data_IF_632841551158
#
_entry.id   IF_632841551158
#
_cell.length_a   1.000
_cell.length_b   1.000
_cell.length_c   1.000
_cell.angle_alpha   90.00
_cell.angle_beta   90.00
_cell.angle_gamma   90.00
#
_symmetry.space_group_name_H-M   'P 1'
#
loop_
_entity.id
_entity.type
_entity.pdbx_description
1 polymer ?
#
# COMPACT_ATOMS: atom_id res chain seq x y z
N UNK A 1 15.46 -4.40 29.64
CA UNK A 1 16.01 -4.07 28.39
C UNK A 1 15.20 -4.17 27.25
N UNK A 2 13.91 -3.47 26.63
CA UNK A 2 12.84 -3.75 25.79
C UNK A 2 14.11 -4.32 24.40
N UNK A 3 13.31 -5.60 23.80
CA UNK A 3 14.04 -6.24 22.39
C UNK A 3 13.59 -5.02 21.50
N UNK A 4 14.38 -5.57 20.47
CA UNK A 4 13.73 -4.94 19.19
C UNK A 4 12.11 -5.20 19.00
N UNK A 5 11.98 -6.67 19.04
CA UNK A 5 10.41 -6.74 18.90
C UNK A 5 9.16 -6.51 19.35
N UNK A 6 9.98 -6.20 20.98
CA UNK A 6 9.09 -5.36 22.38
C UNK A 6 8.06 -4.11 21.57
N UNK A 7 9.31 -3.70 20.94
CA UNK A 7 9.48 -1.59 20.45
C UNK A 7 8.22 -2.25 19.06
N UNK A 8 8.53 -3.17 18.03
CA UNK A 8 7.81 -2.98 17.23
C UNK A 8 6.25 -3.85 17.28
N UNK A 9 6.37 -4.84 18.68
CA UNK A 9 4.91 -4.83 19.12
C UNK A 9 3.93 -4.03 19.70
N UNK A 10 4.74 -3.15 20.31
CA UNK A 10 4.23 -1.66 20.77
C UNK A 10 4.11 -0.36 20.07
N UNK A 11 4.82 -0.39 18.61
CA UNK A 11 4.95 0.24 17.65
C UNK A 11 3.71 -0.34 17.00
N UNK A 12 3.13 -1.62 16.31
CA UNK A 12 1.76 -2.04 15.77
C UNK A 12 0.90 -1.71 16.26
N UNK A 13 1.18 -1.68 18.16
CA UNK A 13 -0.25 -1.94 18.68
C UNK A 13 -0.86 -0.12 18.11
N UNK A 14 -0.15 0.83 18.77
CA UNK A 14 -0.31 1.94 18.57
C UNK A 14 -1.00 2.44 17.13
N UNK A 15 -0.52 2.12 16.37
CA UNK A 15 -0.53 2.33 14.77
C UNK A 15 -1.14 1.56 13.88
N UNK A 16 -1.17 -0.03 13.80
CA UNK A 16 -2.13 -0.65 13.48
C UNK A 16 -3.97 -0.08 13.20
N UNK A 17 -4.46 0.60 14.27
CA UNK A 17 -5.93 0.75 14.75
C UNK A 17 -5.60 1.70 13.36
N UNK A 18 -4.69 2.85 13.33
CA UNK A 18 -4.90 3.73 11.92
C UNK A 18 -5.09 3.29 10.54
N UNK A 19 -4.83 2.55 10.34
CA UNK A 19 -5.21 1.47 8.99
C UNK A 19 -6.52 0.62 9.11
N UNK A 20 -7.19 0.24 10.69
CA UNK A 20 -8.06 -0.30 10.26
C UNK A 20 -9.67 1.11 10.76
N UNK A 21 -9.40 2.20 10.93
CA UNK A 21 -9.84 3.12 10.97
C UNK A 21 -9.78 3.40 9.66
N UNK A 22 -9.13 4.13 9.14
CA UNK A 22 -9.01 4.39 7.59
C UNK A 22 -9.87 3.48 6.56
N UNK A 23 -9.61 1.92 6.55
CA UNK A 23 -10.28 1.31 5.93
C UNK A 23 -11.69 1.67 6.00
N UNK A 24 -12.45 1.74 7.23
CA UNK A 24 -14.25 2.09 7.53
C UNK A 24 -14.42 3.38 7.17
N UNK A 25 -13.38 4.73 7.02
CA UNK A 25 -13.78 5.61 6.83
C UNK A 25 -13.79 5.65 5.07
N UNK A 26 -13.27 4.90 4.37
CA UNK A 26 -13.09 4.41 3.21
C UNK A 26 -14.62 4.48 2.58
N UNK A 27 -14.92 2.95 3.37
CA UNK A 27 -16.57 2.76 3.19
C UNK A 27 -17.19 3.76 3.26
N UNK A 28 -17.09 3.85 4.49
CA UNK A 28 -18.61 5.24 5.03
C UNK A 28 -18.14 6.74 4.03
N UNK A 29 -17.30 7.23 3.40
CA UNK A 29 -17.39 8.27 2.34
C UNK A 29 -17.40 7.85 0.95
N UNK A 30 -17.49 6.38 0.56
CA UNK A 30 -17.80 5.86 -0.49
C UNK A 30 -19.32 6.63 -1.02
N UNK A 31 -19.11 6.79 -2.43
CA UNK A 31 -20.24 6.90 -3.42
C UNK A 31 -20.86 6.00 -4.20
N UNK A 32 -21.58 5.43 -4.36
CA UNK A 32 -21.85 4.16 -5.78
C UNK A 32 -21.32 4.78 -7.16
N UNK A 33 -22.11 6.41 -7.27
CA UNK A 33 -21.38 7.16 -8.37
C UNK A 33 -19.69 6.88 -8.97
N UNK A 34 -18.83 6.91 -7.66
CA UNK A 34 -17.22 6.95 -7.94
C UNK A 34 -17.24 5.57 -7.75
N UNK A 35 -18.01 4.51 -8.04
CA UNK A 35 -17.31 2.90 -7.24
C UNK A 35 -17.50 2.86 -9.40
N UNK A 36 -19.07 3.19 -9.45
CA UNK A 36 -19.18 2.95 -11.15
C UNK A 36 -18.35 3.42 -12.23
N UNK A 37 -17.64 4.59 -11.33
CA UNK A 37 -16.91 5.45 -12.04
C UNK A 37 -15.66 4.82 -12.40
N UNK A 38 -15.23 4.06 -11.14
CA UNK A 38 -13.97 3.89 -11.02
C UNK A 38 -13.39 2.40 -11.61
N UNK A 39 -14.00 1.60 -12.15
CA UNK A 39 -13.92 0.26 -12.78
C UNK A 39 -15.10 0.48 -14.77
N UNK A 40 -14.06 -1.03 -15.27
CA UNK A 40 -14.64 -0.80 -16.74
C UNK A 40 -15.80 -1.57 -16.86
N UNK A 41 -16.63 -1.04 -16.97
CA UNK A 41 -18.26 -1.18 -16.87
C UNK A 41 -18.15 -2.45 -18.50
N UNK A 42 -17.45 -2.47 -19.16
CA UNK A 42 -17.71 -3.62 -20.16
C UNK A 42 -16.91 -4.65 -19.46
N UNK A 43 -16.13 -4.35 -18.96
CA UNK A 43 -15.59 -5.83 -18.06
C UNK A 43 -16.65 -6.71 -17.38
N UNK A 44 -17.74 -5.98 -16.26
CA UNK A 44 -18.54 -6.40 -15.80
C UNK A 44 -19.69 -7.09 -16.54
N UNK A 45 -19.79 -6.41 -18.22
CA UNK A 45 -20.89 -6.95 -18.62
C UNK A 45 -20.19 -8.39 -19.31
N UNK A 46 -18.92 -8.37 -19.77
CA UNK A 46 -18.31 -9.54 -20.30
C UNK A 46 -18.35 -11.00 -19.06
N UNK A 47 -18.13 -10.08 -17.49
CA UNK A 47 -18.16 -11.41 -16.53
C UNK A 47 -19.14 -12.36 -16.27
N UNK A 48 -20.60 -11.76 -17.06
CA UNK A 48 -21.84 -12.17 -17.34
C UNK A 48 -22.55 -12.10 -15.49
N UNK A 49 -22.26 -10.83 -15.19
CA UNK A 49 -23.06 -10.49 -13.64
C UNK A 49 -24.31 -10.17 -14.02
N UNK A 50 -25.31 -10.81 -13.29
CA UNK A 50 -26.71 -11.03 -13.99
C UNK A 50 -27.23 -9.87 -12.55
N UNK A 51 -26.97 -9.91 -11.80
CA UNK A 51 -27.78 -8.94 -10.40
C UNK A 51 -27.30 -8.07 -10.06
N UNK A 52 -27.81 -6.96 -9.95
CA UNK A 52 -27.39 -5.65 -8.84
C UNK A 52 -26.66 -5.80 -7.99
N UNK A 53 -26.74 -6.88 -6.91
CA UNK A 53 -25.90 -7.46 -5.69
C UNK A 53 -24.35 -7.48 -6.49
N UNK A 54 -24.41 -8.60 -7.49
CA UNK A 54 -23.00 -9.07 -7.67
C UNK A 54 -22.84 -8.12 -8.57
N UNK A 55 -22.83 -7.09 -9.06
CA UNK A 55 -22.16 -5.99 -9.85
C UNK A 55 -21.64 -4.86 -8.34
N UNK A 56 -22.66 -4.65 -7.81
CA UNK A 56 -21.80 -3.91 -6.40
C UNK A 56 -20.78 -4.78 -5.89
N UNK A 57 -21.14 -5.56 -5.52
CA UNK A 57 -19.78 -6.12 -4.80
C UNK A 57 -18.49 -6.70 -5.60
N UNK A 58 -18.97 -6.74 -6.64
CA UNK A 58 -17.73 -6.95 -7.43
C UNK A 58 -16.84 -5.68 -7.74
N UNK A 59 -17.46 -5.23 -7.93
CA UNK A 59 -17.01 -3.33 -8.34
C UNK A 59 -16.37 -3.15 -6.94
N UNK A 60 -17.28 -2.85 -5.64
CA UNK A 60 -16.77 -3.00 -4.07
C UNK A 60 -15.24 -3.42 -3.88
N UNK A 61 -15.46 -4.46 -3.79
CA UNK A 61 -14.61 -5.72 -3.89
C UNK A 61 -12.95 -5.30 -4.58
N UNK A 62 -13.30 -5.30 -5.90
CA UNK A 62 -11.74 -4.36 -6.76
C UNK A 62 -11.43 -2.87 -6.75
N UNK A 63 -12.57 -2.35 -5.95
CA UNK A 63 -11.93 -1.32 -5.27
C UNK A 63 -11.20 -0.86 -4.17
N UNK A 64 -11.75 -1.64 -3.15
CA UNK A 64 -11.59 -1.69 -1.87
C UNK A 64 -10.58 -2.73 -1.61
N UNK A 65 -9.91 -2.92 -2.50
CA UNK A 65 -8.61 -4.26 -2.50
C UNK A 65 -7.25 -3.59 -2.91
N UNK A 66 -7.88 -2.67 -3.91
CA UNK A 66 -6.74 -1.30 -4.40
C UNK A 66 -6.14 -0.40 -3.81
N UNK A 67 -7.46 -0.26 -2.56
CA UNK A 67 -7.40 1.07 -1.61
C UNK A 67 -6.47 0.25 -0.19
N UNK A 68 -6.92 -0.86 -0.21
CA UNK A 68 -6.43 -1.54 1.26
C UNK A 68 -4.54 -1.49 1.07
N UNK A 69 -4.16 -2.19 -0.44
CA UNK A 69 -2.81 -1.98 -1.17
C UNK A 69 -2.29 -0.95 -0.46
N UNK A 70 -2.93 0.14 -0.30
CA UNK A 70 -2.30 1.45 -0.53
C UNK A 70 -1.82 2.06 0.72
N UNK A 71 -3.15 1.63 1.41
CA UNK A 71 -3.10 2.45 2.88
C UNK A 71 -2.37 1.15 4.09
N UNK A 72 -1.83 0.17 3.70
CA UNK A 72 -0.83 -1.07 4.49
C UNK A 72 0.40 -0.69 3.55
N UNK A 73 0.38 -0.09 2.18
CA UNK A 73 2.07 0.00 2.02
C UNK A 73 2.41 1.52 2.25
N UNK A 74 1.36 2.11 2.86
CA UNK A 74 2.02 3.65 3.89
C UNK A 74 2.12 3.22 5.31
N UNK A 75 1.65 2.22 5.55
CA UNK A 75 1.56 1.67 6.91
C UNK A 75 3.00 0.64 7.27
N UNK A 76 3.37 0.16 6.21
CA UNK A 76 4.00 -0.80 6.14
C UNK A 76 6.03 0.22 5.84
N UNK A 77 5.74 1.84 4.96
CA UNK A 77 6.81 2.49 5.07
C UNK A 77 7.25 3.25 6.79
N UNK A 78 5.79 3.26 6.76
CA UNK A 78 5.85 3.86 8.39
C UNK A 78 6.78 3.30 9.99
N UNK A 79 6.36 1.31 9.14
CA UNK A 79 7.09 0.20 10.11
C UNK A 79 8.43 0.35 10.01
N UNK A 80 9.20 0.13 8.92
CA UNK A 80 10.02 0.38 8.31
C UNK A 80 10.89 1.78 8.80
N UNK A 81 10.63 3.04 8.50
CA UNK A 81 11.40 3.87 8.95
C UNK A 81 10.99 4.15 10.82
N UNK A 82 10.52 3.34 11.64
CA UNK A 82 10.21 3.01 12.54
C UNK A 82 11.93 2.22 13.27
N UNK A 83 11.72 0.93 12.74
CA UNK A 83 12.64 -0.12 12.99
C UNK A 83 13.93 0.81 12.82
N UNK A 84 14.22 1.55 11.30
CA UNK A 84 15.61 1.99 10.78
C UNK A 84 16.40 3.41 11.69
N UNK A 85 15.12 3.51 12.07
CA UNK A 85 15.30 4.58 13.53
C UNK A 85 15.64 4.11 14.68
N UNK A 86 15.35 2.72 15.63
CA UNK A 86 15.50 2.41 16.47
C UNK A 86 17.35 1.81 16.55
N UNK A 87 17.10 1.02 15.30
CA UNK A 87 18.32 0.05 15.12
C UNK A 87 19.46 1.05 14.86
N UNK A 88 19.92 1.88 14.14
CA UNK A 88 20.52 2.93 13.14
C UNK A 88 19.90 4.42 12.85
N UNK A 89 19.46 4.70 13.76
CA UNK A 89 18.98 6.51 14.14
C UNK A 89 18.43 6.77 12.79
N UNK A 90 17.89 5.86 12.20
CA UNK A 90 17.84 6.20 10.33
C UNK A 90 16.36 7.44 10.80
N UNK A 91 15.61 8.17 9.36
CA UNK A 91 15.11 9.06 9.59
C UNK A 91 14.24 9.51 8.36
N UNK A 92 12.89 9.92 8.30
CA UNK A 92 12.10 10.07 6.85
C UNK A 92 13.01 10.93 6.06
N UNK A 93 13.16 10.61 5.28
CA UNK A 93 13.83 11.69 3.94
C UNK A 93 13.27 12.72 3.90
N UNK A 94 14.32 13.98 2.96
CA UNK A 94 13.32 15.14 2.84
C UNK A 94 13.87 14.96 1.37
N UNK A 95 14.33 14.18 1.03
CA UNK A 95 14.86 14.59 -0.55
C UNK A 95 13.64 13.37 -1.67
N UNK A 96 13.33 14.06 -2.43
CA UNK A 96 12.51 14.10 -3.55
C UNK A 96 12.17 12.03 -4.20
N UNK A 97 10.91 11.63 -3.71
CA UNK A 97 11.16 10.08 -4.07
C UNK A 97 12.27 9.22 -3.18
N UNK A 98 12.11 9.72 -1.90
CA UNK A 98 13.09 8.48 -0.96
C UNK A 98 12.58 8.97 0.94
N UNK A 99 12.23 7.99 0.95
CA UNK A 99 11.55 7.90 2.13
C UNK A 99 12.13 7.37 3.47
N UNK A 100 13.33 6.80 3.54
CA UNK A 100 14.22 7.19 4.28
C UNK A 100 15.90 6.61 4.51
N UNK A 101 16.25 7.66 5.20
CA UNK A 101 18.17 7.33 5.04
C UNK A 101 18.67 7.22 6.57
N UNK A 102 19.79 6.54 6.14
CA UNK A 102 20.58 5.88 7.71
C UNK A 102 21.62 5.76 7.60
N UNK A 103 22.17 5.58 8.21
CA UNK A 103 24.17 5.52 8.10
C UNK A 103 24.27 3.74 8.85
N UNK A 104 25.13 2.98 8.02
CA UNK A 104 24.98 1.53 8.40
C UNK A 104 26.79 1.26 7.65
N UNK A 105 27.89 1.04 8.65
CA UNK A 105 28.99 0.33 8.56
C UNK A 105 29.62 1.18 7.99
N UNK A 106 29.49 2.65 8.01
CA UNK A 106 30.24 3.66 7.36
C UNK A 106 29.93 4.24 6.16
N UNK A 107 28.52 3.51 4.96
CA UNK A 107 27.77 3.99 4.40
C UNK A 107 26.42 4.33 4.61
N UNK A 108 26.06 5.59 3.80
CA UNK A 108 24.92 6.52 3.96
C UNK A 108 24.02 5.73 2.75
N UNK A 109 22.71 5.55 3.28
CA UNK A 109 21.89 5.06 2.65
C UNK A 109 20.46 6.08 2.42
N UNK A 110 20.52 5.64 1.01
CA UNK A 110 19.12 6.72 0.35
C UNK A 110 18.47 5.06 -0.26
N UNK A 111 17.14 5.25 0.62
CA UNK A 111 16.24 4.05 0.32
C UNK A 111 14.90 4.97 -0.40
N UNK A 112 14.30 4.12 -1.01
CA UNK A 112 12.78 4.12 -1.44
C UNK A 112 12.26 2.99 -1.02
N UNK A 113 11.06 3.02 -0.27
CA UNK A 113 10.04 1.78 0.51
C UNK A 113 9.10 1.71 -0.38
N UNK A 114 8.87 0.32 -0.49
CA UNK A 114 7.95 -0.18 -1.33
C UNK A 114 7.43 -1.62 -0.96
N UNK A 115 5.92 -1.79 -1.49
CA UNK A 115 5.15 -3.19 -0.74
C UNK A 115 5.94 -4.01 -0.95
N UNK A 116 6.08 -3.93 -2.76
CA UNK A 116 6.33 -5.56 -3.12
C UNK A 116 7.06 -5.34 -4.39
N UNK A 117 7.58 -6.51 -5.19
CA UNK A 117 9.39 -5.75 -6.28
C UNK A 117 8.04 -5.62 -7.53
N UNK A 118 7.02 -5.98 -7.30
CA UNK A 118 6.20 -5.43 -8.99
C UNK A 118 5.05 -3.82 -8.95
N UNK A 119 6.15 -3.14 -8.59
CA UNK A 119 4.92 -1.87 -7.93
C UNK A 119 4.83 -0.96 -9.15
N UNK A 120 5.72 -0.82 -9.77
CA UNK A 120 5.84 0.55 -11.04
C UNK A 120 5.91 -0.40 -12.67
N UNK A 121 5.37 0.64 -13.32
CA UNK A 121 5.25 0.48 -15.02
C UNK A 121 6.89 1.00 -15.09
N UNK A 122 7.10 1.02 -16.26
CA UNK A 122 8.90 1.93 -16.67
C UNK A 122 8.93 3.11 -16.48
N UNK A 123 8.42 4.09 -16.65
CA UNK A 123 8.18 5.43 -16.56
C UNK A 123 8.31 5.85 -14.85
N UNK A 124 7.83 4.92 -14.00
CA UNK A 124 7.73 5.22 -12.47
C UNK A 124 9.47 4.57 -12.13
N UNK A 125 9.70 3.79 -12.97
CA UNK A 125 11.22 3.26 -12.61
C UNK A 125 11.95 4.23 -13.36
N UNK A 126 11.82 4.57 -13.94
CA UNK A 126 12.73 5.83 -14.59
C UNK A 126 13.15 6.81 -13.63
N UNK A 127 11.79 7.34 -13.00
CA UNK A 127 11.54 8.22 -12.24
C UNK A 127 12.43 8.17 -10.50
N UNK A 128 12.54 6.68 -10.09
CA UNK A 128 13.14 5.95 -9.03
C UNK A 128 14.45 6.27 -9.29
N UNK A 129 15.46 5.77 -10.57
CA UNK A 129 16.49 6.03 -10.75
C UNK A 129 17.07 7.38 -10.91
N UNK A 130 16.37 8.44 -11.42
CA UNK A 130 16.67 10.01 -11.35
C UNK A 130 16.78 10.31 -9.79
N UNK A 131 15.68 10.27 -9.12
CA UNK A 131 15.59 10.83 -7.73
C UNK A 131 17.07 9.92 -6.97
N UNK A 132 17.34 8.64 -6.93
CA UNK A 132 18.31 8.06 -6.44
C UNK A 132 20.15 9.02 -6.86
N UNK A 133 20.21 8.83 -8.30
CA UNK A 133 20.96 9.81 -9.13
C UNK A 133 20.76 11.10 -7.95
N UNK A 134 20.00 11.75 -8.21
CA UNK A 134 19.83 13.01 -7.71
C UNK A 134 20.46 13.48 -6.00
N UNK A 135 19.77 12.41 -5.43
CA UNK A 135 19.87 12.37 -3.61
C UNK A 135 21.76 12.02 -3.16
N UNK A 136 22.10 10.90 -3.67
CA UNK A 136 23.64 10.96 -4.27
C UNK A 136 24.60 12.12 -4.22
N UNK A 137 24.05 12.43 -5.41
CA UNK A 137 24.63 13.69 -6.31
C UNK A 137 24.44 15.21 -5.39
N UNK A 138 23.79 15.32 -4.39
CA UNK A 138 23.40 16.41 -3.77
C UNK A 138 24.30 16.12 -2.26
N UNK A 139 24.37 15.27 -2.37
CA UNK A 139 24.87 14.45 -0.67
C UNK A 139 26.10 14.83 -0.80
N UNK A 140 26.77 14.36 -2.07
CA UNK A 140 28.23 14.82 -2.46
C UNK A 140 28.70 16.69 -2.39
N UNK A 141 27.86 16.94 -3.56
CA UNK A 141 27.91 18.38 -3.34
C UNK A 141 27.80 19.13 -2.14
N UNK A 142 27.11 18.80 -0.83
CA UNK A 142 26.97 19.05 -0.22
C UNK A 142 28.21 19.20 1.37
N UNK A 143 29.41 18.92 0.55
CA UNK A 143 30.42 18.75 1.37
C UNK A 143 30.41 17.44 2.31
N UNK A 144 29.87 15.99 1.94
CA UNK A 144 29.85 15.21 2.50
C UNK A 144 31.18 14.10 1.72
N UNK A 145 31.90 13.30 2.31
CA UNK A 145 32.49 12.31 1.67
C UNK A 145 32.20 11.17 2.19
N UNK A 146 31.49 10.77 2.80
CA UNK A 146 31.25 9.65 2.69
C UNK A 146 30.32 8.54 1.79
N UNK A 147 30.65 7.20 1.68
CA UNK A 147 29.95 6.45 1.03
C UNK A 147 28.40 6.53 0.48
N UNK A 148 27.84 6.35 -0.17
CA UNK A 148 26.53 6.35 -0.26
C UNK A 148 26.37 5.67 -1.05
N UNK A 149 24.98 5.10 -1.02
CA UNK A 149 24.22 3.80 -1.96
C UNK A 149 22.73 4.23 -1.51
N UNK A 150 22.04 3.40 -2.73
CA UNK A 150 20.89 3.33 -2.97
C UNK A 150 20.37 2.33 -2.55
N UNK A 151 19.05 2.19 -2.15
CA UNK A 151 18.43 1.23 -2.02
C UNK A 151 16.71 1.34 -2.48
N UNK A 152 16.18 0.04 -3.18
CA UNK A 152 14.78 0.02 -3.25
C UNK A 152 14.70 -1.19 -2.52
N UNK A 153 14.23 -0.59 -1.36
CA UNK A 153 13.37 -1.96 -0.17
C UNK A 153 12.15 -1.88 -0.17
N UNK A 154 11.86 -3.59 -1.03
CA UNK A 154 10.50 -4.15 -0.71
C UNK A 154 10.07 -4.64 0.12
N UNK A 155 9.14 -4.59 0.80
CA UNK A 155 8.57 -4.77 2.40
C UNK A 155 8.40 -6.78 2.13
N UNK A 156 7.79 -6.99 0.96
CA UNK A 156 7.51 -8.53 1.11
C UNK A 156 8.02 -9.26 -0.48
N UNK A 157 7.86 -10.38 -0.94
CA UNK A 157 8.41 -10.49 -2.32
C UNK A 157 9.89 -11.01 -2.01
N UNK A 158 10.42 -11.30 -3.08
CA UNK A 158 11.44 -12.18 -3.19
C UNK A 158 12.02 -11.28 -5.12
N UNK A 159 13.59 -10.87 -4.50
CA UNK A 159 14.35 -10.67 -5.79
C UNK A 159 16.10 -11.50 -6.02
N UNK A 160 15.93 -12.46 -6.61
CA UNK A 160 17.36 -12.78 -6.80
C UNK A 160 18.40 -12.00 -7.50
N UNK A 161 18.02 -10.82 -8.65
CA UNK A 161 18.95 -10.48 -9.25
C UNK A 161 19.13 -8.65 -8.41
N UNK A 162 19.81 -8.53 -7.57
CA UNK A 162 19.41 -7.32 -6.52
C UNK A 162 20.24 -6.28 -6.93
N UNK A 163 21.69 -6.18 -7.79
CA UNK A 163 21.88 -5.26 -8.20
C UNK A 163 21.20 -4.62 -9.57
N UNK A 164 21.06 -3.44 -9.64
CA UNK A 164 20.52 -2.22 -10.60
C UNK A 164 21.91 -1.61 -10.94
N UNK A 165 21.45 -0.74 -11.97
CA UNK A 165 22.24 0.40 -12.55
C UNK A 165 22.80 1.10 -11.66
N UNK A 166 22.04 1.84 -10.67
CA UNK A 166 21.75 2.65 -10.01
C UNK A 166 21.60 2.37 -8.29
N UNK A 167 20.74 1.51 -7.89
CA UNK A 167 20.90 0.73 -6.61
C UNK A 167 20.34 -0.18 -6.24
N UNK A 168 20.44 -1.26 -5.03
CA UNK A 168 20.33 -2.27 -4.79
C UNK A 168 18.49 -2.39 -4.58
N UNK A 169 18.23 -3.45 -5.22
CA UNK A 169 17.41 -3.95 -5.01
C UNK A 169 16.73 -4.85 -3.75
N UNK A 170 16.25 -4.60 -2.27
CA UNK A 170 15.89 -5.70 -1.64
C UNK A 170 14.82 -6.37 -0.86
N UNK A 171 14.29 -7.44 -0.90
CA UNK A 171 13.01 -7.67 -0.95
C UNK A 171 12.67 -8.82 0.49
N UNK A 172 11.52 -8.41 1.11
CA UNK A 172 11.16 -9.52 2.03
C UNK A 172 12.10 -9.39 3.13
N UNK A 173 12.54 -10.30 3.44
CA UNK A 173 13.74 -10.80 4.75
C UNK A 173 14.80 -10.16 4.43
N UNK A 174 15.19 -9.76 3.37
CA UNK A 174 17.17 -9.44 2.86
C UNK A 174 16.37 -7.79 3.26
N UNK A 175 15.77 -7.23 3.34
CA UNK A 175 15.39 -5.90 3.54
C UNK A 175 14.51 -5.70 4.77
N UNK A 176 14.07 -6.59 5.10
CA UNK A 176 13.78 -6.43 7.22
C UNK A 176 15.46 -6.55 7.60
N UNK A 177 16.00 -7.52 7.21
CA UNK A 177 17.29 -7.36 7.95
C UNK A 177 17.94 -6.53 7.49
N UNK A 178 18.10 -6.01 6.27
CA UNK A 178 19.18 -4.76 6.43
C UNK A 178 19.06 -3.58 7.17
N UNK A 179 17.28 -2.97 7.51
CA UNK A 179 17.21 -2.27 8.13
C UNK A 179 17.67 -2.41 9.64
N UNK A 180 17.18 -3.26 10.27
CA UNK A 180 17.14 -4.25 11.78
C UNK A 180 18.18 -4.42 12.39
N UNK A 181 19.02 -5.33 11.15
CA UNK A 181 19.55 -6.42 11.93
C UNK A 181 19.39 -7.60 12.33
N UNK A 182 17.96 -7.89 11.95
CA UNK A 182 17.44 -9.32 12.34
C UNK A 182 17.51 -9.91 11.20
N UNK A 183 17.83 -11.38 11.00
CA UNK A 183 17.27 -12.29 10.25
C UNK A 183 16.10 -12.61 10.44
N UNK A 184 15.30 -12.66 11.09
CA UNK A 184 13.98 -13.46 11.63
C UNK A 184 13.04 -11.84 11.65
N UNK A 185 13.32 -10.84 11.27
CA UNK A 185 11.98 -9.57 11.77
C UNK A 185 10.79 -10.12 10.77
N UNK A 186 11.29 -10.66 9.57
CA UNK A 186 10.12 -10.72 8.35
C UNK A 186 9.00 -11.47 8.83
N UNK A 187 9.07 -12.83 9.55
CA UNK A 187 8.42 -13.89 10.12
C UNK A 187 8.02 -13.01 12.08
N UNK A 188 9.00 -12.43 12.24
CA UNK A 188 8.56 -11.87 13.47
C UNK A 188 7.67 -11.03 13.62
N UNK A 189 7.46 -10.12 12.81
CA UNK A 189 6.37 -8.87 12.91
C UNK A 189 4.47 -9.08 12.19
N UNK A 190 4.57 -10.76 12.25
CA UNK A 190 3.22 -11.64 11.54
C UNK A 190 2.35 -11.42 13.03
N UNK A 191 3.02 -12.14 14.14
CA UNK A 191 1.80 -12.20 15.19
C UNK A 191 1.63 -10.76 15.68
N UNK A 192 2.55 -9.68 15.63
CA UNK A 192 1.85 -8.09 16.68
C UNK A 192 1.10 -7.49 15.22
N UNK A 193 1.15 -8.01 13.89
CA UNK A 193 0.21 -7.50 13.21
C UNK A 193 -1.79 -7.79 13.08
N UNK A 194 -1.21 -9.61 13.64
CA UNK A 194 -2.40 -10.29 14.08
C UNK A 194 -3.17 -9.70 15.29
N UNK A 195 -2.73 -8.90 15.78
CA UNK A 195 -3.42 -8.29 17.09
C UNK A 195 -4.97 -7.45 17.05
N UNK A 196 -5.62 -8.00 17.93
CA UNK A 196 -7.10 -7.51 17.53
C UNK A 196 -7.68 -6.97 15.99
N UNK A 197 -6.88 -8.10 15.04
CA UNK A 197 -7.49 -8.09 13.38
C UNK A 197 -8.91 -8.65 13.48
N UNK A 198 -9.21 -9.56 14.55
CA UNK A 198 -10.67 -10.29 13.98
C UNK A 198 -11.84 -8.89 14.47
N UNK A 199 -11.22 -8.44 15.93
CA UNK A 199 -12.41 -7.20 16.75
C UNK A 199 -12.53 -6.11 15.49
N UNK A 200 -11.40 -5.54 15.06
CA UNK A 200 -11.28 -4.72 14.01
C UNK A 200 -12.13 -5.00 12.69
N UNK A 201 -12.00 -6.23 12.48
CA UNK A 201 -12.51 -7.14 11.29
C UNK A 201 -14.03 -7.13 10.77
N UNK A 202 -14.38 -7.46 12.27
CA UNK A 202 -15.84 -8.04 12.40
C UNK A 202 -16.75 -6.04 12.39
N UNK A 203 -15.71 -5.10 13.19
CA UNK A 203 -16.23 -3.44 12.67
C UNK A 203 -16.51 -3.47 11.00
N UNK A 204 -15.28 -3.71 10.37
CA UNK A 204 -15.32 -3.45 8.86
C UNK A 204 -16.57 -4.29 8.22
N UNK A 205 -16.51 -5.53 8.88
CA UNK A 205 -17.71 -6.15 8.28
C UNK A 205 -19.16 -5.58 7.92
N UNK A 206 -19.40 -5.23 9.70
CA UNK A 206 -20.61 -4.44 9.72
C UNK A 206 -21.09 -3.20 8.75
N UNK A 207 -19.64 -2.39 8.46
CA UNK A 207 -19.77 -1.13 7.25
C UNK A 207 -20.34 -1.43 5.99
N UNK A 208 -19.43 -2.62 5.27
CA UNK A 208 -19.02 -3.36 4.34
C UNK A 208 -20.36 -3.76 4.22
N UNK A 209 -21.54 -4.66 4.81
CA UNK A 209 -22.87 -4.96 4.96
C UNK A 209 -24.09 -4.14 4.77
N UNK A 210 -23.69 -2.92 5.34
CA UNK A 210 -24.25 -1.62 5.43
C UNK A 210 -23.80 -0.88 3.98
N UNK A 211 -23.00 -0.59 3.58
CA UNK A 211 -22.60 0.09 2.34
C UNK A 211 -22.93 -1.07 1.02
N UNK A 212 -22.87 -2.19 1.19
CA UNK A 212 -23.47 -2.98 0.02
C UNK A 212 -25.18 -2.93 -0.30
N UNK A 213 -25.79 -2.88 1.26
CA UNK A 213 -26.99 -3.07 1.11
C UNK A 213 -27.46 -1.49 0.47
N UNK A 214 -26.75 -0.26 1.12
CA UNK A 214 -27.14 0.40 0.36
C UNK A 214 -26.69 0.79 -0.96
N UNK A 215 -26.01 0.59 -1.79
CA UNK A 215 -25.60 0.55 -3.05
C UNK A 215 -25.99 -0.57 -4.15
N UNK A 216 -26.46 -1.53 -3.55
CA UNK A 216 -27.29 -2.28 -4.11
C UNK A 216 -28.45 -1.53 -4.05
N UNK A 217 -29.52 -1.02 -3.28
CA UNK A 217 -30.62 -0.41 -3.55
C UNK A 217 -31.01 0.68 -4.46
N UNK A 218 -29.37 1.45 -4.10
CA UNK A 218 -29.71 2.93 -4.76
C UNK A 218 -29.14 2.39 -6.25
N UNK A 219 -28.76 1.50 -6.71
CA UNK A 219 -28.27 0.58 -7.84
C UNK A 219 -29.32 0.17 -8.49
N UNK A 220 -30.28 -0.24 -8.11
CA UNK A 220 -31.74 -0.52 -8.49
C UNK A 220 -32.23 0.39 -9.09
N UNK A 221 -32.45 1.48 -7.98
CA UNK A 221 -32.99 2.29 -8.16
C UNK A 221 -32.74 3.50 -9.45
N UNK A 222 -31.62 3.24 -9.86
CA UNK A 222 -30.61 4.38 -10.77
C UNK A 222 -30.47 3.67 -12.13
N UNK A 223 -30.49 2.26 -12.61
CA UNK A 223 -29.48 1.47 -13.58
C UNK A 223 -30.70 0.05 -13.52
N UNK A 224 -31.73 -0.06 -12.91
CA UNK A 224 -32.62 -1.33 -13.57
C UNK A 224 -33.59 -0.63 -13.82
N UNK A 225 -34.50 -1.53 -14.63
CA UNK A 225 -36.27 -1.16 -15.13
C UNK A 225 -36.91 -1.84 -14.36
N UNK A 226 -38.02 -1.09 -14.10
CA UNK A 226 -39.47 -1.99 -13.75
C UNK A 226 -39.20 -4.05 -13.72
N UNK A 227 -38.63 -4.05 -14.80
CA UNK A 227 -38.26 -5.70 -14.69
C UNK A 227 -37.16 -6.03 -14.28
N UNK A 228 -36.64 -5.31 -13.58
CA UNK A 228 -35.18 -5.80 -12.94
C UNK A 228 -34.48 -5.97 -13.85
N UNK A 229 -34.46 -5.81 -15.21
CA UNK A 229 -33.03 -5.47 -16.19
C UNK A 229 -32.06 -4.95 -16.00
N UNK A 230 -30.85 -4.72 -15.95
CA UNK A 230 -30.03 -3.99 -15.45
C UNK A 230 -29.52 -3.17 -17.08
N UNK A 231 -30.26 -1.82 -17.09
CA UNK A 231 -29.74 -0.98 -18.04
C UNK A 231 -28.54 -0.46 -18.10
N UNK A 232 -27.55 -1.28 -18.76
CA UNK A 232 -26.22 -1.34 -19.09
C UNK A 232 -25.72 0.37 -20.02
N UNK A 233 -26.62 0.25 -20.11
CA UNK A 233 -26.07 1.87 -21.18
C UNK A 233 -26.74 3.22 -20.68
N UNK A 234 -27.04 3.05 -19.58
CA UNK A 234 -27.32 4.06 -17.96
C UNK A 234 -26.06 3.91 -17.34
N UNK A 235 -25.38 2.50 -17.29
CA UNK A 235 -23.99 2.70 -16.59
C UNK A 235 -22.73 3.15 -17.70
N UNK A 236 -22.57 2.49 -18.76
CA UNK A 236 -21.39 2.93 -19.79
C UNK A 236 -21.72 4.34 -19.85
N UNK A 237 -23.29 5.17 -19.75
CA UNK A 237 -23.10 6.68 -20.33
C UNK A 237 -22.06 7.46 -18.86
N UNK A 238 -22.44 6.93 -17.93
CA UNK A 238 -22.56 7.76 -16.40
C UNK A 238 -21.14 7.08 -16.34
N UNK A 239 -20.00 6.24 -16.92
CA UNK A 239 -18.17 6.12 -16.75
C UNK A 239 -18.04 6.97 -17.49
N UNK A 240 -18.10 6.76 -19.25
CA UNK A 240 -17.98 6.87 -20.43
C UNK A 240 -18.03 7.70 -21.36
N UNK A 241 -19.19 7.99 -20.95
CA UNK A 241 -20.04 9.32 -21.55
C UNK A 241 -19.29 10.69 -21.60
N UNK A 242 -19.98 11.24 -22.77
CA UNK A 242 -18.89 13.03 -22.91
C UNK A 242 -19.86 13.90 -21.51
#
# INVERSE_FOLDING_TARGET
MNTLISQVEDYVANNIAYFHSSRIDKLKSLQLNRLIKSKNPYLYKAKNLNTPQEIVESIASAFLSSAEESMFGDWLEGLAIFIANIVYNGYKSSAEGIDLEMDKDGTHYFISIKSGPKWSNSSSLKKLKENFLKAKRIYHTSGNRNLCEAIEGCCYGKENNTRKDTHIKLCGERFWEFISGSETLYIDIIEPLGIDAAEKNQQYKQEYDKMITRFTRDFISLYCDSDGNILWNKIVYINSGK
#
